data_IF_820075030660
#
_entry.id   IF_820075030660
#
_cell.length_a   1.000
_cell.length_b   1.000
_cell.length_c   1.000
_cell.angle_alpha   90.00
_cell.angle_beta   90.00
_cell.angle_gamma   90.00
#
_symmetry.space_group_name_H-M   'P 1'
#
loop_
_entity.id
_entity.type
_entity.pdbx_description
1 polymer ?
#
# COMPACT_ATOMS: atom_id res chain seq x y z
N UNK A 1 29.07 17.89 -10.31
CA UNK A 1 28.39 17.97 -9.15
C UNK A 1 27.70 16.61 -9.17
N UNK A 2 27.49 15.61 -8.71
CA UNK A 2 26.63 14.22 -7.83
C UNK A 2 25.94 14.74 -7.05
N UNK A 3 25.11 15.24 -7.02
CA UNK A 3 23.87 15.07 -6.41
C UNK A 3 23.71 13.58 -5.77
N UNK A 4 23.71 13.63 -4.17
CA UNK A 4 24.83 12.44 -3.24
C UNK A 4 22.76 12.41 -3.51
N UNK A 5 22.21 11.95 -3.99
CA UNK A 5 20.57 11.23 -3.00
C UNK A 5 20.72 10.98 -2.11
N UNK A 6 20.16 11.97 -1.09
CA UNK A 6 19.88 10.90 0.16
C UNK A 6 19.10 9.96 0.10
N UNK A 7 19.68 9.09 0.63
CA UNK A 7 19.61 7.23 1.10
C UNK A 7 18.69 7.71 2.49
N UNK A 8 17.52 8.03 2.52
CA UNK A 8 16.62 8.02 3.74
C UNK A 8 16.59 7.00 4.16
N UNK A 9 17.14 6.30 5.05
CA UNK A 9 16.98 4.73 5.51
C UNK A 9 15.34 4.46 5.58
N UNK A 10 14.72 3.99 4.83
CA UNK A 10 13.66 3.48 4.62
C UNK A 10 13.19 2.48 5.41
N UNK A 11 11.70 3.14 6.53
CA UNK A 11 11.95 2.03 7.55
C UNK A 11 11.33 0.92 7.27
N UNK A 12 12.17 -0.11 7.71
CA UNK A 12 11.94 -1.74 7.52
C UNK A 12 10.23 -2.24 6.88
N UNK A 13 9.25 -1.39 7.35
CA UNK A 13 7.70 -1.27 7.36
C UNK A 13 7.16 -0.74 5.71
N UNK A 14 8.20 0.31 5.48
CA UNK A 14 7.97 0.68 4.32
C UNK A 14 8.15 -0.36 2.66
N UNK A 15 8.98 -0.85 3.12
CA UNK A 15 9.92 -2.28 2.41
C UNK A 15 8.99 -2.19 1.75
N UNK A 16 7.94 -3.13 2.59
CA UNK A 16 6.53 -4.32 2.46
C UNK A 16 5.71 -3.42 1.28
N UNK A 17 5.68 -2.07 1.35
CA UNK A 17 4.89 -1.15 0.46
C UNK A 17 4.98 -0.95 -1.18
N UNK A 18 6.37 -1.52 -0.94
CA UNK A 18 7.23 -1.79 -2.14
C UNK A 18 6.85 -3.18 -2.81
N UNK A 19 6.36 -4.17 -2.60
CA UNK A 19 5.91 -5.31 -2.93
C UNK A 19 4.89 -5.65 -3.68
N UNK A 20 4.72 -6.44 -4.55
CA UNK A 20 3.43 -6.84 -4.74
C UNK A 20 2.45 -7.11 -4.04
N UNK A 21 0.96 -6.55 -3.51
CA UNK A 21 0.42 -6.78 -2.27
C UNK A 21 0.54 -6.24 -0.63
N UNK A 22 1.85 -5.64 -0.49
CA UNK A 22 2.36 -5.11 0.86
C UNK A 22 1.88 -4.59 1.17
N UNK A 23 0.85 -3.36 0.26
CA UNK A 23 0.01 -2.13 0.87
C UNK A 23 -1.22 -2.76 1.27
N UNK A 24 -1.39 -3.75 0.48
CA UNK A 24 -2.63 -4.34 0.72
C UNK A 24 -2.76 -4.83 2.45
N UNK A 25 -1.72 -5.20 2.64
CA UNK A 25 -1.16 -6.33 4.01
C UNK A 25 -0.76 -5.15 5.09
N UNK A 26 -0.51 -3.86 4.75
CA UNK A 26 -0.35 -2.73 5.78
C UNK A 26 -1.60 -2.32 6.15
N UNK A 27 -2.30 -1.30 4.69
CA UNK A 27 -3.79 -1.76 5.18
C UNK A 27 -4.50 -2.36 6.14
N UNK A 28 -4.34 -3.39 6.09
CA UNK A 28 -5.20 -4.46 6.98
C UNK A 28 -4.41 -4.38 7.92
N UNK A 29 -2.89 -4.30 8.44
CA UNK A 29 -2.57 -4.46 9.29
C UNK A 29 -3.11 -3.13 10.58
N UNK A 30 -3.02 -2.23 9.38
CA UNK A 30 -3.49 -0.79 10.81
C UNK A 30 -4.98 -0.44 10.49
N UNK A 31 -6.07 -1.17 9.99
CA UNK A 31 -7.09 -1.12 10.02
C UNK A 31 -7.37 -2.20 11.19
N UNK A 32 -6.55 -3.26 11.67
CA UNK A 32 -6.69 -4.52 12.27
C UNK A 32 -6.73 -3.58 13.92
N UNK A 33 -5.76 -2.50 13.86
CA UNK A 33 -5.36 -2.02 15.16
C UNK A 33 -6.47 -1.33 15.94
N UNK A 34 -7.47 -0.85 14.77
CA UNK A 34 -8.84 -0.23 15.59
C UNK A 34 -8.62 0.92 15.64
N UNK A 35 -7.31 1.61 15.28
CA UNK A 35 -7.02 3.41 15.28
C UNK A 35 -7.81 3.97 14.50
N UNK A 36 -8.62 3.60 13.37
CA UNK A 36 -9.45 4.52 12.24
C UNK A 36 -11.02 3.83 12.66
N UNK A 37 -11.72 5.09 12.24
CA UNK A 37 -13.21 4.73 12.01
C UNK A 37 -13.69 4.30 10.85
N UNK A 38 -13.05 4.79 9.83
CA UNK A 38 -13.36 4.09 8.27
C UNK A 38 -12.36 3.62 7.54
N UNK A 39 -12.39 2.56 6.12
CA UNK A 39 -11.45 2.36 5.93
C UNK A 39 -11.26 3.10 4.99
N UNK A 40 -11.47 4.52 4.44
CA UNK A 40 -10.76 5.69 3.98
C UNK A 40 -9.97 6.26 4.13
N UNK A 41 -10.61 6.60 5.38
CA UNK A 41 -8.76 7.15 6.40
C UNK A 41 -7.90 6.54 7.08
N UNK A 42 -8.30 5.01 7.09
CA UNK A 42 -7.16 4.56 7.35
C UNK A 42 -6.27 4.62 5.78
N UNK A 43 -6.88 4.54 4.63
CA UNK A 43 -5.76 4.48 3.62
C UNK A 43 -5.15 6.00 3.10
N UNK A 44 -5.90 6.80 3.81
CA UNK A 44 -5.56 8.14 3.44
C UNK A 44 -4.26 8.47 3.99
N UNK A 45 -4.32 7.67 5.67
CA UNK A 45 -3.36 7.94 6.12
C UNK A 45 -2.09 7.02 5.62
N UNK A 46 -2.11 5.94 5.08
CA UNK A 46 -1.35 4.77 4.08
C UNK A 46 -0.73 5.59 2.93
N UNK A 47 -1.68 6.11 2.50
CA UNK A 47 -1.00 6.87 1.06
C UNK A 47 -0.48 7.80 0.70
N UNK A 48 -1.07 9.00 2.52
CA UNK A 48 -0.10 10.18 2.72
C UNK A 48 1.36 9.66 3.20
N UNK A 49 1.48 8.57 3.94
CA UNK A 49 2.71 7.83 4.27
C UNK A 49 3.64 7.26 3.23
N UNK A 50 2.83 6.79 2.45
CA UNK A 50 3.59 6.59 0.92
C UNK A 50 4.04 7.32 0.35
N UNK A 51 3.44 8.22 -0.19
CA UNK A 51 3.31 9.89 -0.69
C UNK A 51 4.87 10.26 -0.54
N UNK A 52 4.53 10.43 1.19
CA UNK A 52 5.61 11.41 2.07
C UNK A 52 7.15 10.93 1.71
N UNK A 53 7.41 9.39 1.57
CA UNK A 53 9.05 8.64 1.39
C UNK A 53 8.93 8.07 -0.09
N UNK A 54 7.75 8.26 -1.00
CA UNK A 54 8.04 7.47 -2.33
C UNK A 54 8.17 8.66 -3.55
N UNK A 55 7.81 10.11 -2.74
CA UNK A 55 7.29 11.35 -3.76
C UNK A 55 6.05 11.03 -4.74
N UNK A 56 5.27 10.29 -4.26
CA UNK A 56 4.28 9.98 -5.11
C UNK A 56 2.91 9.09 -5.06
N UNK A 57 1.93 9.19 -5.14
CA UNK A 57 0.89 7.95 -4.62
C UNK A 57 0.70 7.20 -5.59
N UNK A 58 0.38 5.97 -4.93
CA UNK A 58 0.39 5.10 -5.45
C UNK A 58 -0.77 4.25 -6.11
N UNK A 59 -1.82 5.01 -5.62
CA UNK A 59 -3.66 5.09 -6.30
C UNK A 59 -3.88 5.97 -6.42
N UNK A 60 -4.91 6.82 -7.21
CA UNK A 60 -5.11 7.87 -7.49
C UNK A 60 -6.04 7.92 -6.15
N UNK A 61 -7.13 7.05 -5.58
CA UNK A 61 -8.03 7.35 -4.62
C UNK A 61 -8.59 6.07 -4.16
N UNK A 62 -9.20 5.84 -2.86
CA UNK A 62 -9.62 4.70 -2.11
C UNK A 62 -10.27 4.15 -3.23
N UNK A 63 -11.35 4.78 -4.25
CA UNK A 63 -11.80 3.99 -5.21
C UNK A 63 -10.96 3.23 -5.85
N UNK A 64 -9.75 3.65 -6.45
CA UNK A 64 -8.60 2.68 -7.31
C UNK A 64 -8.03 2.11 -6.65
N UNK A 65 -8.07 1.38 -5.25
CA UNK A 65 -7.51 0.99 -4.15
C UNK A 65 -8.04 0.13 -4.35
N UNK A 66 -9.38 -0.21 -3.78
CA UNK A 66 -9.94 -1.02 -3.84
C UNK A 66 -10.49 -1.79 -5.27
N UNK A 67 -10.53 -1.29 -6.47
CA UNK A 67 -10.50 -2.22 -7.75
C UNK A 67 -9.18 -2.91 -7.87
N UNK A 68 -8.07 -2.11 -7.68
CA UNK A 68 -6.93 -3.24 -7.48
C UNK A 68 -6.87 -3.99 -6.88
N UNK A 69 -7.37 -4.41 -5.44
CA UNK A 69 -7.22 -4.91 -4.80
C UNK A 69 -8.76 -6.33 -4.95
N UNK A 70 -9.62 -6.06 -5.49
CA UNK A 70 -10.58 -6.96 -6.28
C UNK A 70 -9.91 -7.57 -7.02
N UNK A 71 -9.13 -7.25 -8.61
CA UNK A 71 -8.69 -7.51 -9.20
C UNK A 71 -7.66 -8.18 -8.98
N UNK A 72 -6.73 -8.26 -7.86
CA UNK A 72 -5.86 -9.39 -7.30
C UNK A 72 -6.42 -10.27 -6.80
N UNK A 73 -7.23 -10.03 -5.90
CA UNK A 73 -8.09 -11.28 -5.52
C UNK A 73 -8.51 -12.41 -6.05
N UNK A 74 -9.43 -11.79 -7.52
CA UNK A 74 -9.52 -12.42 -8.36
C UNK A 74 -9.00 -13.12 -9.05
N UNK A 75 -7.38 -12.53 -9.69
CA UNK A 75 -6.23 -13.15 -9.79
C UNK A 75 -5.85 -13.82 -8.97
N UNK A 76 -5.41 -14.07 -7.80
CA UNK A 76 -4.81 -15.54 -6.83
C UNK A 76 -6.40 -16.41 -6.69
N UNK A 77 -7.66 -16.33 -6.64
CA UNK A 77 -8.20 -17.62 -7.23
C UNK A 77 -8.46 -18.43 -8.12
N UNK A 78 -8.49 -17.08 -9.11
CA UNK A 78 -8.05 -18.13 -10.52
C UNK A 78 -6.90 -18.90 -10.78
N UNK A 79 -5.80 -18.53 -9.83
CA UNK A 79 -4.25 -19.65 -9.86
C UNK A 79 -4.54 -20.43 -8.98
N UNK A 80 -5.53 -20.70 -8.05
CA UNK A 80 -5.61 -21.46 -7.16
C UNK A 80 -6.68 -22.02 -7.46
N UNK A 81 -7.66 -22.17 -8.35
CA UNK A 81 -8.07 -23.55 -9.31
C UNK A 81 -7.72 -24.07 -10.15
N UNK A 82 -6.32 -23.15 -10.86
CA UNK A 82 -5.74 -24.34 -11.74
C UNK A 82 -4.30 -25.02 -11.17
N UNK A 83 -4.00 -24.69 -9.88
CA UNK A 83 -3.26 -25.84 -9.26
C UNK A 83 -3.93 -27.28 -8.41
#
# INVERSE_FOLDING_TARGET
MLLISTIQPYPPELLKLLKPGGFDETFWDMWGTGAFRTHEACYEVLETTYEKYFGERKYADFGSFKAARSYQRAKNRKAAVKA
#
